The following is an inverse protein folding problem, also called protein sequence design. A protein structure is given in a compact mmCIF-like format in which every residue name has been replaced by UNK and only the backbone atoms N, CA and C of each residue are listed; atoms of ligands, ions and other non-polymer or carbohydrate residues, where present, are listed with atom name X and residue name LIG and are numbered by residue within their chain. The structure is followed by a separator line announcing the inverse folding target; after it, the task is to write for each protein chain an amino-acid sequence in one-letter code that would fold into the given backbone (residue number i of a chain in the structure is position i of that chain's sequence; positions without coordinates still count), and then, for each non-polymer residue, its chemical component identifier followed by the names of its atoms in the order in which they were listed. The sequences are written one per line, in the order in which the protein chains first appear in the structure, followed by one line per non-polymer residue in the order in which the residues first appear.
data_IF_329845743139
#
_entry.id   IF_329845743139
#
_cell.length_a   1.000
_cell.length_b   1.000
_cell.length_c   1.000
_cell.angle_alpha   90.00
_cell.angle_beta   90.00
_cell.angle_gamma   90.00
#
_symmetry.space_group_name_H-M   'P 1'
#
loop_
_entity.id
_entity.type
_entity.pdbx_description
1 polymer ?
#
# COMPACT_ATOMS: atom_id res chain seq x y z
N UNK A 1 -6.84 23.66 -15.37
CA UNK A 1 -5.81 23.65 -14.31
C UNK A 1 -5.02 22.45 -14.12
N UNK A 2 -3.89 22.45 -14.84
CA UNK A 2 -2.97 21.43 -14.67
C UNK A 2 -3.34 20.28 -13.08
N UNK A 3 -3.40 19.56 -13.11
CA UNK A 3 -2.96 18.60 -11.91
C UNK A 3 -1.78 18.57 -11.84
N UNK A 4 -1.44 19.23 -10.33
CA UNK A 4 0.39 19.26 -10.01
C UNK A 4 0.96 17.99 -10.35
N UNK A 5 2.00 18.20 -11.00
CA UNK A 5 3.27 16.67 -11.65
C UNK A 5 3.22 16.00 -10.37
N UNK A 6 2.36 15.40 -9.93
CA UNK A 6 2.24 13.81 -9.39
C UNK A 6 3.32 13.40 -9.99
N UNK A 7 4.74 12.79 -9.52
CA UNK A 7 5.64 11.93 -10.31
C UNK A 7 5.31 10.69 -10.67
N UNK A 8 5.44 11.09 -12.15
CA UNK A 8 5.28 9.41 -12.62
C UNK A 8 5.84 8.22 -11.66
N UNK A 9 4.80 7.13 -11.54
CA UNK A 9 4.85 5.51 -11.05
C UNK A 9 6.29 5.22 -11.63
N UNK A 10 7.49 4.68 -10.96
CA UNK A 10 8.60 4.10 -11.65
C UNK A 10 8.35 2.80 -13.07
N UNK A 11 8.83 2.96 -13.98
CA UNK A 11 8.75 1.79 -14.82
C UNK A 11 8.83 -0.16 -14.08
N UNK A 12 7.98 -0.99 -14.89
CA UNK A 12 8.27 -2.19 -14.61
C UNK A 12 9.55 -2.94 -14.42
N UNK A 13 10.20 -3.71 -13.84
CA UNK A 13 11.38 -4.12 -13.59
C UNK A 13 11.64 -4.64 -14.73
N UNK A 14 10.33 -5.69 -14.51
CA UNK A 14 10.95 -6.92 -15.68
C UNK A 14 9.06 -6.35 -16.99
N UNK A 15 9.92 -6.19 -17.92
CA UNK A 15 8.80 -5.74 -18.95
C UNK A 15 8.03 -6.94 -19.30
N UNK A 16 6.41 -6.89 -19.02
CA UNK A 16 5.68 -8.00 -19.53
C UNK A 16 5.80 -8.98 -18.27
N UNK A 17 5.68 -8.92 -16.84
CA UNK A 17 5.21 -9.60 -15.88
C UNK A 17 4.38 -8.51 -14.70
N UNK A 18 3.80 -9.27 -14.36
CA UNK A 18 2.74 -7.83 -13.48
C UNK A 18 3.71 -7.13 -12.51
N UNK A 19 3.10 -6.15 -12.63
CA UNK A 19 3.82 -4.76 -11.82
C UNK A 19 3.13 -5.43 -9.71
N UNK A 20 4.44 -5.40 -9.32
CA UNK A 20 4.55 -5.59 -8.11
C UNK A 20 4.35 -4.52 -7.03
N UNK A 21 3.17 -4.04 -6.78
CA UNK A 21 3.21 -3.46 -5.12
C UNK A 21 3.65 -3.51 -4.03
N UNK A 22 4.50 -3.55 -3.19
CA UNK A 22 4.44 -3.66 -1.63
C UNK A 22 4.03 -2.76 -0.76
N UNK A 23 2.92 -2.55 0.50
CA UNK A 23 2.89 -1.86 0.84
C UNK A 23 3.05 -2.20 2.26
N UNK A 24 3.53 -0.95 2.77
CA UNK A 24 4.45 -0.93 4.50
C UNK A 24 4.35 -0.31 5.62
N UNK A 25 3.75 -0.84 6.89
CA UNK A 25 4.00 -0.26 7.58
C UNK A 25 4.60 -0.69 8.79
N UNK A 26 4.28 0.18 9.53
CA UNK A 26 5.21 -0.60 10.95
C UNK A 26 5.25 -2.29 11.37
N UNK A 27 3.87 -2.68 12.12
CA UNK A 27 3.65 -3.91 12.56
C UNK A 27 3.04 -5.27 11.27
N UNK A 28 2.66 -4.57 10.17
CA UNK A 28 2.36 -5.26 9.24
C UNK A 28 0.78 -6.15 10.04
N UNK A 29 -0.04 -5.45 10.92
CA UNK A 29 -1.05 -6.32 11.83
C UNK A 29 -2.33 -4.54 11.54
N UNK A 30 -1.96 -3.69 10.80
CA UNK A 30 -3.17 -3.37 10.49
C UNK A 30 -2.89 -2.23 9.38
N UNK A 31 -2.34 -0.98 8.76
CA UNK A 31 -2.52 -0.20 7.98
C UNK A 31 -2.19 -0.89 6.78
N UNK A 32 -1.52 -1.66 6.62
CA UNK A 32 -0.34 -1.73 5.64
C UNK A 32 -1.44 -3.55 5.25
N UNK A 33 -1.99 -4.12 5.65
CA UNK A 33 -3.10 -5.21 5.36
C UNK A 33 -4.31 -4.67 5.12
N UNK A 34 -4.88 -3.31 5.54
CA UNK A 34 -5.96 -2.89 4.90
C UNK A 34 -5.92 -2.64 4.18
N UNK A 35 -4.97 -2.18 3.57
CA UNK A 35 -4.57 -1.04 2.26
C UNK A 35 -4.96 -2.26 1.30
N UNK A 36 -3.88 -3.37 1.87
CA UNK A 36 -3.82 -4.49 0.32
C UNK A 36 -5.19 -4.83 0.20
N UNK A 37 -5.94 -4.91 0.93
CA UNK A 37 -7.28 -5.23 1.17
C UNK A 37 -8.24 -4.28 0.62
N UNK A 38 -7.91 -3.48 0.50
CA UNK A 38 -8.41 -2.26 -0.27
C UNK A 38 -8.24 -2.10 -1.59
N UNK A 39 -6.67 -2.48 -1.73
CA UNK A 39 -5.99 -1.70 -3.28
C UNK A 39 -6.65 -3.00 -3.87
N UNK A 40 -6.35 -4.52 -3.50
CA UNK A 40 -6.72 -5.28 -4.19
C UNK A 40 -8.40 -5.54 -4.84
N UNK A 41 -9.32 -5.06 -3.85
CA UNK A 41 -10.41 -5.11 -4.63
C UNK A 41 -10.28 -3.91 -5.54
N UNK A 42 -10.03 -2.52 -5.33
CA UNK A 42 -10.42 -1.56 -6.39
C UNK A 42 -9.36 -2.26 -7.98
N UNK A 43 -8.27 -3.22 -7.82
CA UNK A 43 -8.15 -3.72 -9.03
C UNK A 43 -8.45 -4.44 -9.65
N UNK A 44 -9.42 -5.33 -8.86
CA UNK A 44 -10.53 -6.08 -9.33
C UNK A 44 -11.58 -5.60 -9.77
N UNK A 45 -11.87 -4.67 -9.20
CA UNK A 45 -12.92 -4.02 -9.80
C UNK A 45 -12.77 -3.43 -11.28
N UNK A 46 -11.27 -2.60 -11.30
CA UNK A 46 -10.67 -2.45 -12.40
C UNK A 46 -10.22 -3.06 -13.73
N UNK A 47 -10.45 -4.88 -12.98
CA UNK A 47 -9.75 -5.71 -14.28
C UNK A 47 -8.81 -5.71 -14.10
N UNK A 48 -7.71 -5.33 -13.18
CA UNK A 48 -6.12 -5.34 -13.32
C UNK A 48 -5.58 -6.26 -12.28
N UNK A 49 -6.41 -7.00 -11.56
CA UNK A 49 -5.94 -8.38 -10.82
C UNK A 49 -4.89 -8.83 -11.14
N UNK A 50 -4.73 -9.44 -12.50
CA UNK A 50 -4.25 -10.15 -13.23
C UNK A 50 -2.71 -9.53 -13.42
N UNK A 51 -2.68 -8.14 -13.59
CA UNK A 51 -1.85 -7.16 -14.48
C UNK A 51 -0.60 -6.17 -12.96
N UNK A 52 -1.40 -6.65 -11.91
CA UNK A 52 -0.64 -5.27 -10.43
C UNK A 52 -1.09 -6.94 -9.46
N UNK A 53 0.21 -7.05 -8.86
CA UNK A 53 0.35 -7.88 -7.71
C UNK A 53 0.71 -7.30 -6.65
N UNK A 54 -0.28 -7.09 -5.40
CA UNK A 54 -0.15 -6.74 -4.35
C UNK A 54 0.19 -7.50 -2.81
N UNK A 55 0.85 -7.00 -2.16
CA UNK A 55 1.54 -8.11 -1.04
C UNK A 55 1.90 -6.35 0.26
N UNK A 56 2.14 -7.02 1.16
CA UNK A 56 2.12 -5.96 2.26
C UNK A 56 3.12 -6.70 3.44
N UNK A 57 3.76 -5.60 3.79
CA UNK A 57 5.07 -6.24 5.06
C UNK A 57 4.61 -4.95 6.60
N UNK A 58 5.81 -5.03 7.21
CA UNK A 58 6.08 -4.25 8.02
C UNK A 58 7.52 -3.84 8.28
N UNK A 59 8.17 -2.86 8.40
CA UNK A 59 9.69 -2.32 8.83
C UNK A 59 9.62 -3.38 10.07
N UNK A 60 9.25 -3.10 11.29
CA UNK A 60 9.27 -4.14 12.23
C UNK A 60 9.00 -5.75 12.60
N UNK A 61 9.91 -6.22 13.54
CA UNK A 61 9.92 -8.14 13.41
C UNK A 61 9.01 -8.90 14.56
N UNK A 62 8.49 -7.71 15.45
CA UNK A 62 7.78 -8.39 16.77
C UNK A 62 6.44 -8.74 16.66
N UNK A 63 5.81 -8.75 15.14
CA UNK A 63 4.64 -9.02 14.71
C UNK A 63 4.57 -10.48 13.83
N UNK A 64 5.62 -11.24 13.46
CA UNK A 64 5.72 -11.69 12.82
C UNK A 64 5.03 -13.28 12.75
N UNK A 65 4.41 -13.13 12.13
CA UNK A 65 3.00 -14.49 12.03
C UNK A 65 1.88 -14.23 12.55
N UNK A 66 1.80 -13.06 13.17
CA UNK A 66 0.58 -12.55 13.82
C UNK A 66 -0.64 -12.58 12.59
N UNK A 67 -1.34 -12.68 12.77
CA UNK A 67 -2.56 -12.34 12.31
C UNK A 67 -3.24 -10.66 12.43
N UNK A 68 -3.93 -10.33 11.17
CA UNK A 68 -4.46 -9.03 10.83
C UNK A 68 -4.99 -9.03 12.56
N UNK A 69 -4.80 -7.10 13.28
CA UNK A 69 -5.70 -7.20 14.28
C UNK A 69 -7.14 -6.89 14.09
N UNK A 70 -7.78 -7.50 15.12
CA UNK A 70 -9.13 -7.71 15.11
C UNK A 70 -9.86 -6.67 15.12
N UNK A 71 -9.50 -4.96 15.57
CA UNK A 71 -10.59 -4.49 15.36
C UNK A 71 -10.10 -3.67 13.71
N UNK A 72 -9.12 -3.89 12.94
CA UNK A 72 -8.68 -3.86 11.36
C UNK A 72 -9.70 -4.50 10.67
N UNK A 73 -9.81 -6.25 11.50
CA UNK A 73 -10.82 -6.93 10.58
C UNK A 73 -12.14 -6.78 10.49
N UNK A 74 -12.18 -6.44 11.52
CA UNK A 74 -14.19 -5.69 11.72
C UNK A 74 -14.30 -4.53 11.14
N UNK A 75 -13.29 -3.76 10.86
CA UNK A 75 -13.21 -2.25 10.01
C UNK A 75 -13.52 -2.66 8.69
N UNK A 76 -12.34 -3.42 8.17
CA UNK A 76 -12.96 -3.99 6.85
C UNK A 76 -13.96 -4.61 6.83
N UNK A 77 -14.71 -5.47 7.43
CA UNK A 77 -15.83 -6.39 7.16
C UNK A 77 -17.56 -5.10 7.24
N UNK A 78 -17.20 -4.13 8.08
CA UNK A 78 -18.15 -3.03 8.27
C UNK A 78 -18.42 -2.53 6.75
N UNK A 79 -17.76 -2.59 6.04
CA UNK A 79 -17.05 -1.68 4.73
C UNK A 79 -17.51 -2.88 3.25
N UNK A 80 -17.96 -4.35 3.94
CA UNK A 80 -18.02 -5.47 2.84
C UNK A 80 -17.01 -5.67 1.93
N UNK A 81 -15.51 -5.80 2.78
CA UNK A 81 -14.48 -6.12 2.45
C UNK A 81 -13.91 -7.62 3.15
N UNK A 82 -14.94 -8.42 3.60
CA UNK A 82 -14.72 -9.91 4.39
C UNK A 82 -14.58 -10.75 3.26
N UNK A 83 -15.11 -10.34 1.71
CA UNK A 83 -14.32 -11.75 0.85
C UNK A 83 -13.24 -11.73 0.11
N UNK A 84 -12.44 -10.87 1.13
CA UNK A 84 -10.74 -10.84 0.36
C UNK A 84 -10.15 -11.38 1.81
N UNK A 85 -9.99 -12.75 1.96
CA UNK A 85 -9.34 -13.68 3.16
C UNK A 85 -8.65 -12.89 4.19
N UNK A 86 -8.98 -12.51 4.89
CA UNK A 86 -7.91 -11.36 5.98
C UNK A 86 -7.41 -11.93 7.28
N UNK A 87 -8.55 -13.40 7.00
CA UNK A 87 -8.04 -14.14 7.94
C UNK A 87 -7.09 -15.25 7.83
N UNK A 88 -6.50 -15.16 6.83
CA UNK A 88 -5.07 -15.84 5.85
C UNK A 88 -4.16 -15.03 6.58
N UNK A 89 -4.33 -13.69 6.30
CA UNK A 89 -3.41 -13.13 6.50
C UNK A 89 -2.01 -13.08 8.24
N UNK A 90 -1.00 -13.15 7.47
CA UNK A 90 0.05 -13.31 8.35
C UNK A 90 1.30 -11.95 8.32
N UNK A 91 1.15 -11.43 9.35
CA UNK A 91 2.63 -10.78 8.97
C UNK A 91 3.49 -10.69 9.01
N UNK A 92 4.40 -10.03 8.53
CA UNK A 92 5.95 -10.22 7.81
C UNK A 92 7.04 -9.20 7.75
N UNK A 93 8.12 -9.37 8.05
CA UNK A 93 8.96 -8.32 8.07
C UNK A 93 9.42 -8.16 6.65
N UNK A 94 9.46 -6.74 6.11
CA UNK A 94 9.65 -6.09 4.78
C UNK A 94 11.48 -6.67 4.78
N UNK A 95 11.71 -7.51 3.72
CA UNK A 95 13.59 -7.87 3.74
C UNK A 95 14.01 -6.84 2.71
N UNK A 96 15.36 -7.00 2.67
CA UNK A 96 16.21 -5.58 2.45
C UNK A 96 15.91 -6.28 0.94
N UNK A 97 16.44 -7.27 0.20
CA UNK A 97 16.25 -8.10 -0.92
C UNK A 97 14.83 -7.88 -1.69
N UNK A 98 13.57 -7.36 -1.19
CA UNK A 98 12.41 -7.58 -1.92
C UNK A 98 12.58 -5.84 -2.41
N UNK A 99 13.35 -4.79 -2.31
CA UNK A 99 14.01 -3.85 -3.00
C UNK A 99 13.83 -3.65 -4.43
N UNK A 100 14.54 -4.82 -4.91
CA UNK A 100 14.87 -5.17 -6.11
C UNK A 100 13.84 -6.78 -6.55
N UNK A 101 12.75 -6.70 -6.02
CA UNK A 101 11.82 -7.74 -6.17
C UNK A 101 10.71 -6.69 -6.46
N UNK A 102 10.13 -5.66 -6.61
CA UNK A 102 9.15 -4.65 -6.22
C UNK A 102 9.28 -3.64 -6.73
N UNK A 103 8.30 -3.19 -7.66
CA UNK A 103 8.31 -2.31 -8.63
C UNK A 103 8.02 -0.74 -7.82
N UNK A 104 7.64 -1.03 -6.78
CA UNK A 104 6.79 0.03 -6.06
C UNK A 104 6.85 -0.24 -4.62
N UNK A 105 6.94 0.36 -3.93
CA UNK A 105 7.13 0.49 -2.46
C UNK A 105 6.29 1.55 -1.63
N UNK A 106 5.25 0.96 -1.28
CA UNK A 106 3.97 2.44 -0.29
C UNK A 106 4.46 2.68 1.28
N UNK A 107 4.67 2.90 1.80
CA UNK A 107 4.89 3.39 3.21
C UNK A 107 3.59 4.27 3.44
N UNK A 108 3.45 3.73 4.78
CA UNK A 108 1.98 4.18 5.15
C UNK A 108 2.41 5.50 6.11
N UNK A 109 3.74 6.26 6.41
CA UNK A 109 3.80 7.34 7.13
C UNK A 109 5.51 7.32 6.90
N UNK A 110 5.64 8.62 6.94
CA UNK A 110 7.24 9.18 6.80
C UNK A 110 7.75 9.10 7.79
N UNK A 111 7.82 7.91 8.67
CA UNK A 111 9.13 7.29 9.61
C UNK A 111 8.97 5.46 8.44
N UNK A 112 7.69 4.93 8.06
CA UNK A 112 8.14 3.91 7.92
C UNK A 112 8.95 4.16 6.40
N UNK A 113 8.32 5.12 5.52
CA UNK A 113 9.13 6.12 4.32
C UNK A 113 11.10 5.69 4.57
N UNK A 114 11.35 6.87 5.93
CA UNK A 114 12.97 6.73 6.50
C UNK A 114 13.52 5.50 6.47
N UNK A 115 12.85 4.52 7.20
CA UNK A 115 13.25 3.06 7.68
C UNK A 115 13.70 2.13 6.28
N UNK A 116 12.49 2.58 5.39
CA UNK A 116 12.73 1.82 3.71
C UNK A 116 14.02 2.28 3.60
N UNK A 117 13.96 3.52 3.03
CA UNK A 117 15.45 4.25 2.38
C UNK A 117 16.49 4.03 3.05
N UNK A 118 16.62 4.06 4.15
CA UNK A 118 17.93 3.26 4.72
C UNK A 118 18.10 2.24 4.23
N UNK A 119 17.40 1.08 4.11
CA UNK A 119 17.73 0.35 3.66
C UNK A 119 18.14 0.31 2.33
N UNK A 120 17.89 0.82 1.20
CA UNK A 120 17.77 1.14 -0.12
C UNK A 120 18.87 1.85 -0.52
N UNK A 121 19.48 1.39 -1.77
CA UNK A 121 20.38 2.14 -2.77
C UNK A 121 19.63 3.56 -3.04
N UNK A 122 20.64 4.06 -3.95
CA UNK A 122 20.13 5.05 -4.50
C UNK A 122 19.20 4.63 -6.08
N UNK A 123 19.52 3.90 -6.55
CA UNK A 123 18.62 3.74 -7.76
C UNK A 123 17.21 2.32 -6.96
N UNK A 124 17.08 3.03 -5.95
CA UNK A 124 15.53 2.12 -5.25
C UNK A 124 15.09 2.95 -4.95
N UNK A 125 15.72 4.43 -4.41
CA UNK A 125 15.20 5.29 -3.70
C UNK A 125 13.43 5.81 -4.32
N UNK A 126 13.22 6.11 -5.86
CA UNK A 126 12.29 6.90 -6.57
C UNK A 126 11.11 5.50 -6.39
N UNK A 127 11.24 4.56 -6.28
CA UNK A 127 10.42 3.48 -5.56
C UNK A 127 9.66 3.36 -4.21
N UNK A 128 9.89 4.33 -3.80
CA UNK A 128 9.81 4.06 -2.19
C UNK A 128 8.88 5.37 -2.05
N UNK A 129 8.06 5.67 -1.79
CA UNK A 129 6.67 6.38 -1.75
C UNK A 129 6.19 6.60 -0.28
N UNK A 130 5.26 7.58 -0.25
CA UNK A 130 4.09 7.71 0.34
C UNK A 130 2.28 7.12 -0.16
N UNK A 131 1.90 6.17 0.13
CA UNK A 131 0.58 5.79 -0.02
C UNK A 131 -0.37 7.13 -0.21
N UNK A 132 -0.42 7.34 0.49
CA UNK A 132 -1.24 9.25 0.53
C UNK A 132 -0.70 9.93 -0.26
N UNK A 133 0.81 10.18 -0.62
CA UNK A 133 1.24 11.26 -1.82
C UNK A 133 0.62 10.45 -3.31
N UNK A 134 0.58 9.25 -3.08
CA UNK A 134 0.32 8.44 -4.56
C UNK A 134 -1.13 8.62 -4.67
N UNK A 135 -1.35 8.41 -3.70
CA UNK A 135 -3.42 8.02 -3.39
C UNK A 135 -3.76 9.37 -3.59
N UNK A 136 -3.13 10.66 -3.63
CA UNK A 136 -3.45 12.31 -3.60
C UNK A 136 -4.31 12.88 -2.79
N UNK A 137 -3.88 12.09 -1.45
CA UNK A 137 -4.29 13.01 -0.55
C UNK A 137 -4.13 14.26 0.20
N UNK A 138 -4.59 15.08 0.25
CA UNK A 138 -4.51 16.67 -0.10
C UNK A 138 -4.81 16.97 1.14
N UNK A 139 -5.49 16.20 2.16
CA UNK A 139 -6.28 16.61 3.51
C UNK A 139 -5.20 16.40 4.60
N UNK A 140 -4.10 14.98 4.70
CA UNK A 140 -3.49 15.41 5.61
C UNK A 140 -1.95 16.20 4.79
N UNK A 141 -1.56 16.74 5.70
CA UNK A 141 -0.45 17.77 5.02
C UNK A 141 0.69 17.14 4.87
N UNK A 142 1.14 16.02 5.67
CA UNK A 142 2.24 15.20 4.70
C UNK A 142 2.11 13.52 4.61
N UNK A 143 0.33 13.49 3.64
CA UNK A 143 0.43 12.37 3.06
C UNK A 143 0.49 11.21 3.65
N UNK A 144 0.44 11.28 5.29
CA UNK A 144 0.49 10.05 6.09
C UNK A 144 -0.83 9.72 6.24
N UNK A 145 -0.86 8.13 6.65
CA UNK A 145 -1.91 7.35 6.96
C UNK A 145 -1.72 7.36 8.65
N UNK A 146 -2.53 7.59 9.35
CA UNK A 146 -2.26 7.78 10.57
C UNK A 146 -2.37 6.27 11.22
N UNK A 147 -1.47 5.74 12.45
CA UNK A 147 -1.57 4.84 13.00
C UNK A 147 -2.66 4.42 13.75
N UNK A 148 -3.57 3.73 13.72
CA UNK A 148 -5.02 3.74 14.52
C UNK A 148 -5.03 2.75 15.67
N UNK A 149 -3.42 1.80 15.88
CA UNK A 149 -3.62 0.75 17.08
C UNK A 149 -3.51 1.77 18.17
N UNK A 150 -4.15 1.37 19.33
CA UNK A 150 -4.67 1.64 20.38
C UNK A 150 -6.16 2.67 20.57
N UNK A 151 -6.50 3.24 19.01
CA UNK A 151 -7.38 4.19 19.12
C UNK A 151 -9.05 3.93 18.93
N UNK A 152 -9.01 2.30 19.39
CA UNK A 152 -10.50 1.77 19.02
C UNK A 152 -10.88 2.02 17.41
N UNK A 153 -12.00 1.37 17.34
CA UNK A 153 -13.00 1.40 16.15
C UNK A 153 -13.04 2.96 15.39
N UNK A 154 -13.11 3.54 15.85
CA UNK A 154 -13.16 5.31 15.03
C UNK A 154 -11.48 5.66 14.50
N UNK A 155 -10.77 4.83 15.26
CA UNK A 155 -9.19 5.46 14.61
C UNK A 155 -8.97 4.60 13.15
N UNK A 156 -10.09 3.24 13.90
CA UNK A 156 -9.82 1.75 12.08
C UNK A 156 -10.97 2.74 11.34
N UNK A 157 -11.63 3.09 11.37
CA UNK A 157 -12.88 3.77 10.84
C UNK A 157 -12.05 4.59 9.82
N UNK A 158 -11.56 5.69 10.41
CA UNK A 158 -11.06 6.78 9.71
C UNK A 158 -9.92 6.20 8.88
N UNK A 159 -8.75 5.37 9.20
CA UNK A 159 -7.66 5.22 8.06
C UNK A 159 -7.97 4.56 7.29
N UNK A 160 -9.53 3.75 7.82
CA UNK A 160 -10.17 2.95 6.53
C UNK A 160 -10.74 4.10 5.53
N UNK A 161 -11.17 5.25 5.71
CA UNK A 161 -11.89 6.74 4.76
C UNK A 161 -10.95 6.99 3.69
N UNK A 162 -9.74 7.12 4.63
CA UNK A 162 -8.53 7.36 3.77
C UNK A 162 -8.07 6.34 2.73
N UNK A 163 -7.59 5.23 3.35
CA UNK A 163 -7.55 4.23 2.34
C UNK A 163 -8.10 4.00 1.32
N UNK A 164 -9.75 4.00 1.55
CA UNK A 164 -10.84 4.01 0.17
C UNK A 164 -11.07 5.20 -0.53
N UNK A 165 -10.08 6.56 -0.05
CA UNK A 165 -10.44 7.93 -1.12
C UNK A 165 -8.85 7.42 -1.71
N UNK A 166 -7.73 7.00 -1.21
CA UNK A 166 -6.46 7.03 -1.83
C UNK A 166 -6.68 5.56 -3.47
N UNK A 167 -6.63 4.43 -2.76
CA UNK A 167 -6.55 3.49 -3.42
C UNK A 167 -7.34 3.71 -5.02
N UNK A 168 -8.68 4.31 -5.13
CA UNK A 168 -8.79 4.15 -6.92
C UNK A 168 -8.31 5.04 -7.36
N UNK A 169 -7.59 6.42 -6.99
CA UNK A 169 -6.14 7.26 -7.60
C UNK A 169 -5.11 6.48 -7.75
N UNK A 170 -4.53 5.47 -6.48
CA UNK A 170 -3.51 4.62 -7.11
C UNK A 170 -3.92 3.67 -8.49
N UNK A 171 -5.08 3.16 -8.22
CA UNK A 171 -4.90 2.32 -9.56
C UNK A 171 -5.56 2.88 -10.57
N UNK A 172 -5.87 4.23 -10.57
CA UNK A 172 -6.19 4.92 -12.22
C UNK A 172 -4.63 5.64 -12.37
N UNK A 173 -3.68 5.49 -11.60
CA UNK A 173 -2.26 5.73 -12.30
C UNK A 173 -1.36 4.63 -12.45
N UNK A 174 -2.15 3.35 -11.82
CA UNK A 174 -1.03 1.94 -12.37
C UNK A 174 -1.67 1.84 -13.55
N UNK A 175 -3.36 2.19 -13.96
CA UNK A 175 -3.56 1.51 -15.30
C UNK A 175 -3.62 2.79 -16.49
N UNK A 176 -2.86 3.86 -16.12
CA UNK A 176 -2.24 4.71 -17.25
C UNK A 176 -0.70 4.55 -17.62
N UNK A 177 -0.11 3.96 -16.18
CA UNK A 177 1.78 3.52 -16.07
C UNK A 177 1.72 2.24 -17.27
N UNK A 178 0.56 1.07 -17.03
CA UNK A 178 0.67 -0.15 -17.63
C UNK A 178 -0.12 0.07 -19.34
N UNK A 179 -0.69 1.30 -19.79
CA UNK A 179 -0.82 1.79 -21.07
C UNK A 179 0.52 2.12 -21.61
N UNK A 180 0.65 2.90 -21.51
CA UNK A 180 2.06 3.53 -21.52
C UNK A 180 3.42 2.49 -22.19
N UNK A 181 3.24 1.19 -21.24
CA UNK A 181 4.36 0.04 -21.01
C UNK A 181 4.20 -0.50 -22.42
N UNK A 182 2.80 -0.76 -22.45
CA UNK A 182 2.58 -1.61 -23.98
C UNK A 182 2.61 -0.94 -25.16
N UNK A 183 2.56 -0.20 -25.49
CA UNK A 183 2.99 0.72 -26.86
C UNK A 183 4.62 0.39 -26.82
#
# INVERSE_FOLDING_TARGET
MALASAAELPSPREPGAPYRVCLVCLGNICRSPMAETVLRAELAAAGLDGAVVVDSAGTGDWHIGDAMDPDARAALARRGHDGSDPESHRARQFQPSWLRERDLILAMDARNLADLRRMAGAEDADRIRLFGDVGGLTETSSGDIPDPWGGGPDAFSHVLDLLGAAAPVIVVRLARLLETVAE
#
